data_IF_669290128815
#
_entry.id   IF_669290128815
#
_cell.length_a   1.000
_cell.length_b   1.000
_cell.length_c   1.000
_cell.angle_alpha   90.00
_cell.angle_beta   90.00
_cell.angle_gamma   90.00
#
_symmetry.space_group_name_H-M   'P 1'
#
loop_
_entity.id
_entity.type
_entity.pdbx_description
1 polymer ?
#
# COMPACT_ATOMS: atom_id res chain seq x y z
N UNK A 1 -33.92 26.26 20.29
CA UNK A 1 -33.80 24.93 19.73
C UNK A 1 -34.03 24.60 18.37
N UNK A 2 -33.48 25.05 17.82
CA UNK A 2 -33.15 24.86 16.02
C UNK A 2 -31.79 25.08 15.14
N UNK A 3 -30.62 24.60 16.22
CA UNK A 3 -29.32 25.04 15.35
C UNK A 3 -28.72 24.03 15.41
N UNK A 4 -29.15 22.33 15.28
CA UNK A 4 -28.41 20.82 15.48
C UNK A 4 -28.78 20.32 13.88
N UNK A 5 -29.65 21.26 13.09
CA UNK A 5 -30.09 20.96 11.51
C UNK A 5 -29.57 21.52 10.50
N UNK A 6 -28.55 21.77 10.01
CA UNK A 6 -27.69 22.70 8.53
C UNK A 6 -29.00 22.64 8.04
N UNK A 7 -29.69 23.61 7.16
CA UNK A 7 -30.86 23.52 5.98
C UNK A 7 -30.09 22.31 5.39
N UNK A 8 -31.47 20.93 5.05
CA UNK A 8 -30.76 20.29 4.26
C UNK A 8 -30.73 20.85 2.73
N UNK A 9 -29.20 20.68 2.59
CA UNK A 9 -28.67 21.39 1.21
C UNK A 9 -28.61 20.00 0.05
N UNK A 10 -29.12 20.66 -0.74
CA UNK A 10 -30.06 19.35 -1.93
C UNK A 10 -28.56 19.06 -2.68
N UNK A 11 -27.72 19.95 -2.67
CA UNK A 11 -26.04 19.24 -3.36
C UNK A 11 -25.41 18.18 -2.19
N UNK A 12 -25.86 17.99 -0.82
CA UNK A 12 -24.73 17.34 0.26
C UNK A 12 -24.94 15.51 -0.39
N UNK A 13 -24.01 15.37 -0.25
CA UNK A 13 -23.88 13.58 -0.57
C UNK A 13 -24.78 13.12 0.47
N UNK A 14 -25.26 12.06 0.15
CA UNK A 14 -26.41 11.38 0.99
C UNK A 14 -25.21 10.59 2.06
N UNK A 15 -25.46 10.26 3.51
CA UNK A 15 -24.21 9.77 3.90
C UNK A 15 -24.22 8.12 3.28
N UNK A 16 -24.78 7.89 2.80
CA UNK A 16 -24.65 5.90 2.01
C UNK A 16 -23.92 6.14 1.02
N UNK A 17 -23.80 7.63 0.52
CA UNK A 17 -22.97 7.35 -1.16
C UNK A 17 -21.46 8.03 -0.77
N UNK A 18 -21.72 8.72 0.52
CA UNK A 18 -19.78 8.88 1.20
C UNK A 18 -19.55 7.22 1.73
N UNK A 19 -20.47 6.68 2.51
CA UNK A 19 -19.87 5.10 3.08
C UNK A 19 -19.44 4.03 1.77
N UNK A 20 -20.31 4.38 0.16
CA UNK A 20 -19.88 3.77 -0.57
C UNK A 20 -18.87 4.19 -1.38
N UNK A 21 -18.16 5.60 -1.26
CA UNK A 21 -17.37 5.48 -1.71
C UNK A 21 -15.70 5.52 -0.55
N UNK A 22 -16.10 5.55 0.56
CA UNK A 22 -15.34 5.39 1.10
C UNK A 22 -15.10 3.87 1.39
N UNK A 23 -16.00 2.91 1.05
CA UNK A 23 -15.52 1.98 0.91
C UNK A 23 -14.52 0.81 -0.68
N UNK A 24 -15.29 1.99 -1.02
CA UNK A 24 -14.28 1.65 -2.77
C UNK A 24 -12.88 2.22 -3.07
N UNK A 25 -12.40 3.11 -1.90
CA UNK A 25 -11.40 3.48 -2.09
C UNK A 25 -10.67 2.53 -1.14
N UNK A 26 -10.57 2.01 -0.02
CA UNK A 26 -10.25 1.17 0.98
C UNK A 26 -10.42 -0.45 0.17
N UNK A 27 -10.65 -0.42 -0.44
CA UNK A 27 -10.59 -1.97 -0.87
C UNK A 27 -9.47 -1.47 -2.61
N UNK A 28 -9.52 -0.62 -3.18
CA UNK A 28 -8.02 -0.20 -4.09
C UNK A 28 -7.02 -0.36 -3.46
N UNK A 29 -6.93 0.69 -2.00
CA UNK A 29 -6.02 0.76 -1.27
C UNK A 29 -5.01 -0.46 -1.22
N UNK A 30 -5.98 -1.13 -0.45
CA UNK A 30 -5.67 -2.63 0.11
C UNK A 30 -5.10 -3.47 -0.58
N UNK A 31 -6.02 -3.27 -2.50
CA UNK A 31 -5.63 -4.41 -3.64
C UNK A 31 -3.65 -3.86 -4.10
N UNK A 32 -3.50 -2.94 -4.06
CA UNK A 32 -2.02 -2.38 -4.72
C UNK A 32 -0.97 -2.33 -3.37
N UNK A 33 -1.14 -2.41 -2.13
CA UNK A 33 -0.66 -3.18 -0.75
C UNK A 33 -0.58 -4.58 -0.92
N UNK A 34 -1.50 -5.45 -1.41
CA UNK A 34 -1.36 -7.23 -1.49
C UNK A 34 -0.54 -7.35 -2.58
N UNK A 35 -0.97 -6.77 -3.91
CA UNK A 35 -0.04 -6.89 -5.04
C UNK A 35 1.65 -6.57 -4.73
N UNK A 36 1.88 -5.27 -4.09
CA UNK A 36 3.17 -5.17 -3.89
C UNK A 36 3.94 -6.35 -3.06
N UNK A 37 3.12 -6.81 -1.57
CA UNK A 37 3.71 -7.75 -0.90
C UNK A 37 3.60 -9.33 -1.44
N UNK A 38 3.06 -9.32 -2.30
CA UNK A 38 3.13 -10.51 -2.98
C UNK A 38 4.13 -10.57 -4.11
N UNK A 39 4.21 -9.31 -4.95
CA UNK A 39 5.51 -9.45 -5.68
C UNK A 39 6.76 -9.07 -5.38
N UNK A 40 6.93 -8.85 -3.99
CA UNK A 40 8.06 -8.68 -2.93
C UNK A 40 9.53 -10.17 -3.26
N UNK A 41 8.38 -11.31 -2.73
CA UNK A 41 9.17 -12.69 -2.83
C UNK A 41 9.64 -12.91 -4.09
N UNK A 42 8.91 -12.91 -5.20
CA UNK A 42 9.56 -13.23 -6.54
C UNK A 42 10.34 -12.53 -7.01
N UNK A 43 10.56 -11.09 -6.85
CA UNK A 43 11.33 -10.10 -7.04
C UNK A 43 12.60 -10.59 -5.84
N UNK A 44 12.52 -10.66 -5.17
CA UNK A 44 13.62 -11.31 -4.07
C UNK A 44 14.48 -12.58 -4.57
N UNK A 45 13.58 -13.68 -4.78
CA UNK A 45 14.53 -14.74 -5.87
C UNK A 45 14.74 -14.08 -7.18
N UNK A 46 14.88 -13.48 -7.73
CA UNK A 46 15.10 -12.99 -8.81
C UNK A 46 16.30 -12.11 -8.99
N UNK A 47 16.20 -10.86 -7.93
CA UNK A 47 17.82 -10.39 -7.48
C UNK A 47 18.37 -11.51 -6.98
N UNK A 48 18.43 -12.65 -6.41
CA UNK A 48 18.73 -13.87 -5.53
C UNK A 48 20.19 -14.47 -7.01
N UNK A 49 18.81 -14.55 -7.61
CA UNK A 49 19.53 -15.18 -8.74
C UNK A 49 20.50 -14.81 -9.85
N UNK A 50 20.11 -13.44 -10.13
CA UNK A 50 21.12 -12.33 -10.64
C UNK A 50 22.69 -12.49 -9.89
N UNK A 51 22.52 -12.48 -8.30
CA UNK A 51 23.23 -11.96 -8.15
C UNK A 51 24.48 -13.02 -7.98
N UNK A 52 23.69 -13.70 -7.63
CA UNK A 52 24.36 -15.92 -7.56
C UNK A 52 24.89 -15.80 -9.06
N UNK A 53 24.26 -15.68 -10.09
CA UNK A 53 24.86 -15.52 -11.79
C UNK A 53 26.11 -15.17 -11.58
N UNK A 54 26.22 -13.87 -11.25
CA UNK A 54 27.72 -12.80 -11.26
C UNK A 54 28.84 -13.04 -10.32
N UNK A 55 28.54 -14.45 -9.82
CA UNK A 55 29.24 -14.50 -8.59
C UNK A 55 29.48 -13.46 -7.75
N UNK A 56 28.43 -13.05 -7.28
CA UNK A 56 28.90 -11.99 -6.52
C UNK A 56 28.07 -12.53 -4.61
N UNK A 57 28.90 -11.59 -3.80
CA UNK A 57 29.02 -12.31 -2.51
C UNK A 57 27.05 -11.96 -1.75
N UNK A 58 27.16 -12.98 -0.84
CA UNK A 58 25.45 -13.77 -0.32
C UNK A 58 25.59 -12.47 0.66
N UNK A 59 26.32 -12.03 1.25
CA UNK A 59 26.38 -10.54 2.20
C UNK A 59 25.70 -9.83 1.06
N UNK A 60 26.25 -9.25 0.13
CA UNK A 60 25.11 -8.31 -0.44
C UNK A 60 23.83 -8.76 -0.93
N UNK A 61 23.34 -9.46 -1.25
CA UNK A 61 22.15 -10.26 -1.73
C UNK A 61 21.45 -9.98 -0.02
N UNK A 62 21.47 -10.13 1.02
CA UNK A 62 21.31 -9.99 1.89
C UNK A 62 21.22 -8.30 2.24
N UNK A 63 22.38 -7.91 1.81
CA UNK A 63 22.06 -6.44 2.27
C UNK A 63 20.69 -5.56 1.06
N UNK A 64 20.77 -6.27 -0.19
CA UNK A 64 19.64 -5.99 -1.26
C UNK A 64 18.13 -5.95 -0.63
N UNK A 65 18.35 -7.33 0.23
CA UNK A 65 16.69 -8.06 0.52
C UNK A 65 16.60 -7.00 1.62
N UNK A 66 17.39 -6.92 2.67
CA UNK A 66 16.90 -5.57 3.85
C UNK A 66 16.81 -4.54 3.27
N UNK A 67 17.08 -4.10 2.44
CA UNK A 67 17.36 -2.58 1.68
C UNK A 67 15.65 -2.37 0.99
N UNK A 68 15.23 -3.67 0.43
CA UNK A 68 14.39 -3.70 -0.80
C UNK A 68 13.35 -4.10 0.48
N UNK A 69 13.10 -4.96 1.26
CA UNK A 69 12.17 -5.39 2.49
C UNK A 69 11.49 -3.71 3.32
N UNK A 70 12.71 -2.78 3.54
CA UNK A 70 12.78 -1.28 3.94
C UNK A 70 12.23 -0.26 3.57
N UNK A 71 11.92 0.06 2.08
CA UNK A 71 11.41 0.66 1.30
C UNK A 71 9.75 0.09 1.27
N UNK A 72 9.74 -1.34 1.00
CA UNK A 72 8.12 -1.66 1.16
C UNK A 72 7.71 -1.44 2.52
N UNK A 73 8.20 -1.95 3.60
CA UNK A 73 7.67 -1.51 5.00
C UNK A 73 7.53 0.29 4.91
N UNK A 74 8.47 1.20 4.97
CA UNK A 74 8.22 2.68 4.52
C UNK A 74 7.14 2.73 3.64
N UNK A 75 7.28 2.26 2.61
CA UNK A 75 5.86 2.28 1.46
C UNK A 75 4.71 2.28 2.22
N UNK A 76 4.38 1.15 2.71
CA UNK A 76 3.18 0.69 3.63
C UNK A 76 2.92 1.28 4.86
N UNK A 77 4.04 2.09 5.89
CA UNK A 77 3.61 2.97 6.72
C UNK A 77 3.41 4.04 6.01
N UNK A 78 3.59 4.78 5.18
CA UNK A 78 3.42 6.39 4.33
C UNK A 78 1.87 5.96 3.88
N UNK A 79 1.39 5.10 3.06
CA UNK A 79 0.28 4.55 3.06
C UNK A 79 -1.07 4.44 3.61
N UNK A 80 -0.49 4.10 5.08
CA UNK A 80 -1.12 4.32 6.04
C UNK A 80 -1.78 5.46 6.91
N UNK A 81 -0.82 6.54 6.57
CA UNK A 81 -1.42 7.97 7.45
C UNK A 81 -1.99 8.54 5.41
N UNK A 82 -3.31 8.83 5.76
CA UNK A 82 -4.18 9.58 4.50
C UNK A 82 -3.78 11.37 4.73
#
# INVERSE_FOLDING_TARGET
MYSIFHPLDVNERLPRELLLEGRRNRWLDMRHLQVIGFLYLPALILVVVVLGSANLSLLLAFAVAGVALLAVYLYVLAAREP
#
